data_IF_147002966683
#
_entry.id   IF_147002966683
#
_cell.length_a   1.000
_cell.length_b   1.000
_cell.length_c   1.000
_cell.angle_alpha   90.00
_cell.angle_beta   90.00
_cell.angle_gamma   90.00
#
_symmetry.space_group_name_H-M   'P 1'
#
loop_
_entity.id
_entity.type
_entity.pdbx_description
1 polymer ?
#
# COMPACT_ATOMS: atom_id res chain seq x y z
N UNK A 1 27.84 37.71 -15.58
CA UNK A 1 27.90 37.44 -13.70
C UNK A 1 26.51 36.24 -13.94
N UNK A 2 27.11 35.35 -14.19
CA UNK A 2 26.34 34.18 -14.42
C UNK A 2 25.70 33.07 -13.85
N UNK A 3 24.66 32.65 -13.10
CA UNK A 3 24.19 32.47 -12.11
C UNK A 3 24.76 31.05 -11.71
N UNK A 4 25.47 30.73 -10.92
CA UNK A 4 26.42 29.69 -9.83
C UNK A 4 25.27 29.03 -8.66
N UNK A 5 23.61 29.50 -8.49
CA UNK A 5 23.16 29.08 -7.49
C UNK A 5 22.74 27.35 -8.07
N UNK A 6 22.32 27.29 -9.78
CA UNK A 6 21.69 26.37 -9.88
C UNK A 6 22.48 25.12 -10.01
N UNK A 7 23.79 24.87 -9.66
CA UNK A 7 24.64 23.79 -9.77
C UNK A 7 25.21 22.82 -8.70
N UNK A 8 24.90 23.25 -7.55
CA UNK A 8 25.17 23.32 -6.34
C UNK A 8 24.51 22.08 -5.92
N UNK A 9 22.97 21.88 -6.35
CA UNK A 9 21.79 21.25 -5.74
C UNK A 9 22.45 19.23 -6.18
N UNK A 10 22.55 19.49 -7.37
CA UNK A 10 22.95 18.00 -7.88
C UNK A 10 23.88 16.69 -7.14
N UNK A 11 24.70 17.69 -6.11
CA UNK A 11 25.42 17.02 -5.89
C UNK A 11 25.26 16.49 -3.72
N UNK A 12 24.14 16.73 -3.39
CA UNK A 12 23.92 16.50 -1.78
C UNK A 12 24.13 14.97 -1.41
N UNK A 13 24.45 14.41 -0.56
CA UNK A 13 24.44 13.09 -0.25
C UNK A 13 23.26 12.17 0.32
N UNK A 14 22.88 11.37 -0.25
CA UNK A 14 21.58 10.04 -0.05
C UNK A 14 21.01 10.75 1.43
N UNK A 15 21.46 10.93 2.57
CA UNK A 15 21.30 11.52 3.45
C UNK A 15 20.08 12.77 3.37
N UNK A 16 20.69 13.59 3.11
CA UNK A 16 20.28 14.81 2.72
C UNK A 16 19.06 15.18 1.83
N UNK A 17 18.81 13.80 1.03
CA UNK A 17 17.69 13.61 0.14
C UNK A 17 16.51 13.03 1.25
N UNK A 18 16.51 12.08 2.05
CA UNK A 18 15.41 11.76 2.55
C UNK A 18 14.74 12.54 3.86
N UNK A 19 16.18 13.53 4.50
CA UNK A 19 15.69 14.49 5.33
C UNK A 19 14.86 15.63 4.78
N UNK A 20 14.76 16.16 3.38
CA UNK A 20 14.55 17.06 2.74
C UNK A 20 12.51 16.39 1.94
N UNK A 21 12.75 15.05 1.95
CA UNK A 21 11.48 14.43 1.77
C UNK A 21 10.45 14.39 3.26
N UNK A 22 11.48 14.26 4.09
CA UNK A 22 10.45 14.24 5.72
C UNK A 22 9.61 16.11 5.69
N UNK A 23 10.61 17.22 5.81
CA UNK A 23 10.39 18.31 5.56
C UNK A 23 9.00 18.58 4.84
N UNK A 24 9.65 18.13 3.34
CA UNK A 24 8.21 19.11 2.34
C UNK A 24 7.46 18.10 2.66
N UNK A 25 6.92 16.63 3.24
CA UNK A 25 5.06 16.25 3.81
C UNK A 25 4.62 16.85 5.08
N UNK A 26 5.80 17.40 6.04
CA UNK A 26 5.19 17.85 6.88
C UNK A 26 5.04 19.22 6.65
N UNK A 27 5.37 20.12 5.78
CA UNK A 27 5.01 21.13 5.20
C UNK A 27 3.69 21.20 4.13
N UNK A 28 3.49 19.82 3.90
CA UNK A 28 2.36 20.12 3.37
C UNK A 28 1.04 19.59 4.00
N UNK A 29 -0.16 20.33 3.78
CA UNK A 29 -0.71 20.47 5.31
C UNK A 29 -1.83 18.86 4.87
N UNK A 30 -2.08 18.68 3.22
CA UNK A 30 -2.43 17.26 2.65
C UNK A 30 -2.16 15.79 3.29
N UNK A 31 -0.46 16.03 3.18
CA UNK A 31 0.17 15.02 3.47
C UNK A 31 0.33 15.12 4.99
N UNK A 32 0.22 16.06 5.80
CA UNK A 32 0.20 15.85 6.91
C UNK A 32 -1.24 14.95 7.82
N UNK A 33 -1.95 15.50 7.06
CA UNK A 33 -3.44 15.36 7.64
C UNK A 33 -3.79 13.51 7.02
N UNK A 34 -2.89 12.91 6.20
CA UNK A 34 -3.07 11.70 5.89
C UNK A 34 -2.06 11.19 6.45
N UNK A 35 -0.74 12.02 7.25
CA UNK A 35 0.23 10.82 8.02
C UNK A 35 -0.62 11.07 9.04
N UNK A 36 -1.72 11.89 9.93
CA UNK A 36 -2.35 11.70 11.08
C UNK A 36 -2.99 10.69 10.88
N UNK A 37 -4.07 10.38 10.37
CA UNK A 37 -5.19 9.14 9.79
C UNK A 37 -4.45 8.07 9.92
N UNK A 38 -3.49 7.78 9.45
CA UNK A 38 -2.86 6.56 9.61
C UNK A 38 -2.08 6.31 10.17
N UNK A 39 -1.22 7.00 10.84
CA UNK A 39 -0.70 7.12 12.19
C UNK A 39 -1.51 6.70 13.65
N UNK A 40 -2.71 7.74 13.05
CA UNK A 40 -3.80 7.35 14.62
C UNK A 40 -4.26 5.85 14.54
N UNK A 41 -4.35 4.90 13.23
CA UNK A 41 -5.06 4.06 13.40
C UNK A 41 -4.20 2.88 13.66
N UNK A 42 -2.77 2.99 12.97
CA UNK A 42 -1.70 2.22 13.77
C UNK A 42 -1.65 2.07 15.15
N UNK A 43 -1.32 3.53 15.66
CA UNK A 43 -1.53 4.25 17.23
C UNK A 43 -2.27 2.95 17.94
N UNK A 44 -3.70 3.24 17.52
CA UNK A 44 -4.97 3.10 18.15
C UNK A 44 -4.61 0.89 18.07
N UNK A 45 -4.82 0.31 16.80
CA UNK A 45 -3.93 -0.69 16.51
C UNK A 45 -3.43 -1.02 17.47
N UNK A 46 -2.16 -0.63 17.88
CA UNK A 46 -1.32 -1.20 18.49
C UNK A 46 -1.54 -1.07 20.36
N UNK A 47 -2.00 -0.10 20.17
CA UNK A 47 -2.55 0.12 21.76
C UNK A 47 -4.02 -0.47 22.42
N UNK A 48 -4.41 -1.18 21.57
CA UNK A 48 -5.49 -1.89 21.71
C UNK A 48 -5.49 -2.76 22.55
N UNK A 49 -4.39 -3.75 22.76
CA UNK A 49 -4.74 -4.62 24.27
C UNK A 49 -4.13 -4.23 25.10
N UNK A 50 -3.97 -2.90 25.59
CA UNK A 50 -3.66 -2.36 26.73
C UNK A 50 -4.85 -1.17 27.11
N UNK A 51 -5.80 -0.68 26.46
CA UNK A 51 -6.53 0.38 26.16
C UNK A 51 -7.98 -0.47 26.50
N UNK A 52 -8.28 -1.52 25.99
CA UNK A 52 -9.19 -2.42 25.47
C UNK A 52 -9.49 -3.82 26.72
N UNK A 53 -10.96 -3.18 27.19
CA UNK A 53 -11.01 -4.06 28.60
C UNK A 53 -11.55 -5.95 28.07
N UNK A 54 -11.30 -5.83 26.90
CA UNK A 54 -12.67 -6.93 26.01
C UNK A 54 -11.60 -7.47 25.29
N UNK A 55 -11.38 -9.12 25.38
CA UNK A 55 -10.62 -9.68 23.98
C UNK A 55 -11.42 -9.92 22.96
N UNK A 56 -10.48 -9.98 21.78
CA UNK A 56 -11.45 -9.82 19.91
C UNK A 56 -12.34 -10.87 19.84
N UNK A 57 -11.67 -11.71 20.93
CA UNK A 57 -12.69 -13.53 20.05
C UNK A 57 -13.25 -13.54 21.46
N UNK A 58 -13.56 -13.01 22.71
CA UNK A 58 -14.27 -13.46 23.71
C UNK A 58 -15.77 -13.38 23.56
N UNK A 59 -16.65 -14.42 23.33
CA UNK A 59 -17.73 -14.71 23.47
C UNK A 59 -18.69 -14.45 24.25
N UNK A 60 -20.02 -13.60 24.45
CA UNK A 60 -20.81 -13.24 25.62
C UNK A 60 -22.08 -13.75 24.86
N UNK A 61 -23.27 -14.74 24.75
CA UNK A 61 -24.12 -15.04 24.05
C UNK A 61 -25.18 -14.34 24.34
N UNK A 62 -25.21 -13.54 26.01
CA UNK A 62 -26.16 -12.70 26.39
C UNK A 62 -25.93 -11.33 25.80
N UNK A 63 -24.97 -10.82 24.95
CA UNK A 63 -24.99 -10.03 24.78
C UNK A 63 -24.83 -9.55 23.03
N UNK A 64 -25.52 -10.44 22.24
CA UNK A 64 -25.52 -10.67 20.80
C UNK A 64 -26.35 -9.57 20.35
N UNK A 65 -25.64 -9.21 19.56
CA UNK A 65 -26.27 -7.91 18.05
C UNK A 65 -26.81 -6.51 19.07
N UNK A 66 -25.75 -6.57 20.32
CA UNK A 66 -26.25 -4.91 20.99
C UNK A 66 -25.85 -4.27 20.80
N UNK A 67 -26.05 -2.58 20.82
CA UNK A 67 -26.31 -1.82 19.95
C UNK A 67 -25.31 -0.80 21.03
N UNK A 68 -24.75 0.28 20.28
CA UNK A 68 -23.35 0.64 20.95
C UNK A 68 -23.98 0.87 22.45
N UNK A 69 -23.35 0.55 23.84
CA UNK A 69 -23.51 1.19 25.36
C UNK A 69 -22.11 1.75 25.79
N UNK A 70 -22.03 1.68 27.03
CA UNK A 70 -20.69 1.98 27.88
C UNK A 70 -19.97 0.83 27.88
N UNK A 71 -20.46 -0.26 28.11
CA UNK A 71 -19.98 -1.48 28.45
C UNK A 71 -19.38 -1.71 26.97
N UNK A 72 -19.86 -1.50 25.92
CA UNK A 72 -19.17 -1.71 24.52
C UNK A 72 -19.72 -0.72 23.58
N UNK A 73 -18.54 0.03 23.12
CA UNK A 73 -18.62 1.41 22.65
C UNK A 73 -18.93 1.67 21.42
N UNK A 74 -18.79 0.54 20.49
CA UNK A 74 -19.10 0.15 18.91
C UNK A 74 -20.48 -0.87 18.86
N UNK A 75 -21.05 -1.22 20.07
CA UNK A 75 -21.67 -2.54 20.21
C UNK A 75 -21.07 -3.71 20.54
N UNK A 76 -22.03 -4.99 20.08
CA UNK A 76 -21.23 -6.31 19.78
C UNK A 76 -21.73 -6.90 18.25
N UNK A 77 -21.08 -7.68 18.14
CA UNK A 77 -21.28 -8.47 16.70
C UNK A 77 -22.40 -9.84 17.02
N UNK A 78 -22.53 -10.98 16.18
CA UNK A 78 -23.42 -12.10 16.36
C UNK A 78 -23.18 -13.17 17.31
N UNK A 79 -21.90 -13.17 17.88
CA UNK A 79 -21.26 -14.32 19.36
C UNK A 79 -21.36 -13.11 20.19
N UNK A 80 -21.82 -11.83 20.18
CA UNK A 80 -21.52 -11.14 21.65
C UNK A 80 -20.51 -10.23 21.69
N UNK A 81 -19.48 -10.72 20.44
CA UNK A 81 -17.94 -9.95 20.83
C UNK A 81 -17.78 -8.71 20.61
N UNK A 82 -17.02 -8.36 21.47
CA UNK A 82 -16.64 -6.62 20.98
C UNK A 82 -16.64 -6.29 19.93
N UNK A 83 -16.89 -5.07 19.37
CA UNK A 83 -16.73 -4.68 18.10
C UNK A 83 -15.86 -3.85 18.01
N UNK A 84 -15.01 -2.91 18.63
CA UNK A 84 -14.35 -2.09 19.18
C UNK A 84 -12.85 -2.83 19.30
N UNK A 85 -13.22 -3.83 19.89
CA UNK A 85 -11.74 -4.70 19.85
C UNK A 85 -11.55 -5.84 18.59
N UNK A 86 -12.38 -5.77 18.27
CA UNK A 86 -12.69 -6.55 16.89
C UNK A 86 -12.10 -5.66 15.54
N UNK A 87 -12.02 -4.67 15.82
CA UNK A 87 -11.98 -3.71 15.02
C UNK A 87 -10.58 -3.01 14.84
N UNK A 88 -9.87 -2.73 16.22
CA UNK A 88 -8.84 -2.55 16.43
C UNK A 88 -7.63 -3.66 16.04
N UNK A 89 -8.22 -4.88 16.35
CA UNK A 89 -6.92 -5.84 16.09
C UNK A 89 -6.90 -6.27 14.71
N UNK A 90 -8.54 -6.25 13.94
CA UNK A 90 -8.61 -6.35 12.74
C UNK A 90 -8.00 -5.60 11.96
N UNK A 91 -7.79 -3.85 12.48
CA UNK A 91 -6.49 -2.86 11.68
C UNK A 91 -5.36 -3.22 11.40
N UNK A 92 -4.96 -4.07 12.25
CA UNK A 92 -3.23 -4.79 12.06
C UNK A 92 -3.41 -5.75 11.11
N UNK A 93 -4.30 -6.53 11.31
CA UNK A 93 -4.09 -7.50 10.12
C UNK A 93 -4.38 -7.06 8.50
N UNK A 94 -5.33 -6.09 8.52
CA UNK A 94 -5.82 -5.52 7.21
C UNK A 94 -5.16 -4.48 6.47
N UNK A 95 -3.99 -3.68 7.42
CA UNK A 95 -2.70 -2.69 7.26
C UNK A 95 -1.94 -3.86 7.22
N UNK A 96 -1.85 -4.71 7.67
CA UNK A 96 -0.15 -5.65 7.32
C UNK A 96 -0.29 -6.32 6.28
N UNK A 97 -0.98 -6.98 6.29
CA UNK A 97 -1.50 -7.89 4.67
C UNK A 97 -1.39 -6.78 3.56
N UNK A 98 -1.84 -5.65 3.18
CA UNK A 98 -2.11 -4.72 2.70
C UNK A 98 -0.60 -4.02 2.52
N UNK A 99 -0.16 -3.56 3.38
CA UNK A 99 1.46 -3.25 3.08
C UNK A 99 2.68 -4.37 2.58
N UNK A 100 2.01 -5.83 2.95
CA UNK A 100 3.07 -6.55 2.95
C UNK A 100 2.73 -7.14 1.75
N UNK A 101 1.89 -7.10 1.04
CA UNK A 101 1.61 -7.25 -0.12
C UNK A 101 1.90 -6.58 -0.94
N UNK A 102 1.88 -5.01 -1.17
CA UNK A 102 2.86 -4.06 -2.12
C UNK A 102 4.40 -3.88 -2.22
N UNK A 103 4.60 -4.66 -0.73
CA UNK A 103 6.22 -4.65 -0.79
C UNK A 103 6.42 -5.52 -1.69
N UNK A 104 5.82 -7.31 -1.39
CA UNK A 104 6.43 -7.91 -2.25
C UNK A 104 5.96 -7.83 -3.86
N UNK A 105 5.09 -6.88 -4.45
CA UNK A 105 5.25 -6.16 -5.50
C UNK A 105 5.89 -5.40 -5.77
N UNK A 106 6.44 -4.58 -5.42
CA UNK A 106 7.75 -3.50 -5.33
C UNK A 106 9.00 -4.49 -5.59
N UNK A 107 8.89 -5.62 -4.09
CA UNK A 107 10.61 -6.53 -4.31
C UNK A 107 10.25 -7.41 -5.73
N UNK A 108 9.37 -7.77 -6.28
CA UNK A 108 9.36 -8.81 -7.64
C UNK A 108 9.50 -7.83 -8.87
N UNK A 109 8.69 -6.55 -8.89
CA UNK A 109 8.48 -5.47 -10.00
C UNK A 109 9.79 -4.90 -9.79
N UNK A 110 10.27 -4.44 -9.20
CA UNK A 110 10.99 -3.43 -9.34
C UNK A 110 12.65 -4.36 -10.01
N UNK A 111 13.33 -5.12 -9.82
CA UNK A 111 14.34 -6.06 -10.44
C UNK A 111 13.85 -6.46 -11.74
N UNK A 112 12.49 -6.73 -12.09
CA UNK A 112 11.84 -7.15 -13.25
C UNK A 112 12.34 -5.66 -14.35
N UNK A 113 11.62 -4.72 -14.07
CA UNK A 113 11.35 -3.12 -14.63
C UNK A 113 12.80 -2.49 -14.50
N UNK A 114 13.68 -2.81 -13.93
CA UNK A 114 14.94 -2.45 -13.98
C UNK A 114 16.10 -3.20 -15.25
N UNK A 115 15.49 -4.60 -15.04
CA UNK A 115 16.17 -5.78 -15.84
C UNK A 115 15.80 -5.22 -17.54
N UNK A 116 14.89 -4.75 -17.69
CA UNK A 116 13.40 -4.90 -19.10
C UNK A 116 14.00 -3.45 -19.23
N UNK A 117 13.74 -2.54 -18.61
CA UNK A 117 14.20 -1.45 -19.27
C UNK A 117 15.40 -1.19 -19.40
N UNK A 118 16.64 -1.32 -19.27
CA UNK A 118 17.62 -1.69 -19.12
C UNK A 118 18.22 -2.56 -20.76
N UNK A 119 18.51 -3.68 -20.79
CA UNK A 119 18.24 -4.46 -21.70
C UNK A 119 17.66 -4.13 -22.79
N UNK A 120 15.96 -4.21 -22.78
CA UNK A 120 15.03 -3.94 -24.34
C UNK A 120 15.23 -4.95 -24.84
N UNK A 121 15.09 -4.90 -26.40
CA UNK A 121 15.05 -5.98 -26.93
C UNK A 121 14.03 -6.75 -26.84
N UNK A 122 14.17 -8.06 -27.44
CA UNK A 122 13.15 -9.40 -26.87
C UNK A 122 12.97 -10.15 -25.85
N UNK A 123 13.87 -9.82 -24.55
CA UNK A 123 13.83 -9.80 -23.04
C UNK A 123 12.64 -9.45 -22.81
N UNK A 124 12.65 -8.15 -22.95
CA UNK A 124 11.74 -6.80 -22.59
C UNK A 124 10.11 -7.51 -23.37
N UNK A 125 10.34 -7.33 -24.63
CA UNK A 125 9.17 -7.88 -25.44
C UNK A 125 8.18 -8.86 -24.77
N UNK A 126 8.88 -9.94 -24.75
CA UNK A 126 8.67 -11.03 -23.88
C UNK A 126 7.87 -10.65 -22.77
N UNK A 127 8.32 -10.20 -21.65
CA UNK A 127 8.32 -9.86 -19.88
C UNK A 127 6.87 -8.98 -20.32
N UNK A 128 7.02 -7.64 -21.13
CA UNK A 128 5.77 -6.96 -21.21
C UNK A 128 4.41 -7.37 -21.91
N UNK A 129 4.99 -8.40 -23.25
CA UNK A 129 3.33 -9.18 -23.12
C UNK A 129 2.89 -10.41 -22.19
N UNK A 130 4.11 -11.17 -21.48
CA UNK A 130 3.35 -11.64 -20.32
C UNK A 130 2.88 -10.61 -19.33
N UNK A 131 3.29 -10.19 -18.64
CA UNK A 131 2.77 -8.59 -17.62
C UNK A 131 0.93 -7.97 -18.59
N UNK A 132 1.07 -8.06 -19.65
CA UNK A 132 0.08 -7.58 -20.64
C UNK A 132 -0.98 -8.39 -20.46
N UNK A 133 -0.96 -9.69 -20.93
CA UNK A 133 -1.94 -10.83 -20.46
C UNK A 133 -2.02 -10.91 -19.46
N UNK A 134 -1.66 -10.63 -17.87
CA UNK A 134 -2.06 -10.54 -16.68
C UNK A 134 -2.75 -9.19 -16.59
N UNK A 135 -2.86 -7.82 -17.53
CA UNK A 135 -3.47 -6.91 -16.96
C UNK A 135 -4.55 -7.21 -18.15
N UNK A 136 -5.14 -8.08 -18.86
CA UNK A 136 -6.28 -8.33 -19.95
C UNK A 136 -7.24 -8.28 -18.89
N UNK A 137 -6.92 -8.73 -17.50
CA UNK A 137 -8.21 -9.30 -16.60
C UNK A 137 -8.38 -7.68 -15.73
N UNK A 138 -9.60 -7.81 -15.53
CA UNK A 138 -9.85 -6.75 -14.55
C UNK A 138 -8.88 -7.10 -13.20
N UNK A 139 -8.28 -6.32 -12.20
CA UNK A 139 -7.59 -6.57 -11.26
C UNK A 139 -7.73 -7.44 -10.03
N UNK A 140 -9.62 -6.82 -9.92
CA UNK A 140 -9.59 -8.29 -8.75
C UNK A 140 -10.60 -9.28 -9.17
N UNK A 141 -10.55 -9.55 -10.54
CA UNK A 141 -11.12 -10.64 -10.71
C UNK A 141 -10.08 -11.69 -10.92
N UNK A 142 -8.95 -11.35 -11.24
CA UNK A 142 -7.40 -12.09 -11.60
C UNK A 142 -7.23 -12.20 -10.27
N UNK A 143 -7.22 -11.21 -8.73
CA UNK A 143 -7.07 -11.71 -7.57
C UNK A 143 -7.98 -12.59 -7.26
N UNK A 144 -8.86 -12.57 -7.49
CA UNK A 144 -10.05 -13.77 -7.21
C UNK A 144 -9.98 -15.21 -7.69
N UNK A 145 -9.73 -14.90 -8.84
CA UNK A 145 -9.28 -16.38 -9.71
C UNK A 145 -8.28 -16.71 -8.99
N UNK A 146 -6.56 -16.23 -8.50
CA UNK A 146 -5.26 -16.64 -7.82
C UNK A 146 -6.10 -16.83 -6.46
N UNK A 147 -6.30 -16.04 -5.99
CA UNK A 147 -6.92 -16.50 -4.41
C UNK A 147 -7.47 -17.81 -4.54
N UNK A 148 -9.15 -18.32 -5.18
CA UNK A 148 -9.55 -19.36 -5.42
C UNK A 148 -8.82 -20.39 -5.56
N UNK A 149 -7.77 -20.20 -6.65
CA UNK A 149 -6.81 -21.23 -6.83
C UNK A 149 -5.87 -21.70 -5.51
N UNK A 150 -5.58 -20.96 -4.94
CA UNK A 150 -4.96 -20.92 -3.80
C UNK A 150 -5.51 -21.68 -2.44
N UNK A 151 -6.75 -21.37 -2.60
CA UNK A 151 -7.34 -21.36 -0.95
C UNK A 151 -7.94 -20.31 -0.08
N UNK A 152 -9.09 -20.67 0.36
CA UNK A 152 -8.76 -19.40 1.27
C UNK A 152 -7.82 -19.51 2.32
N UNK A 153 -7.82 -17.97 3.23
CA UNK A 153 -6.70 -17.63 3.46
C UNK A 153 -6.32 -16.65 3.74
N UNK A 154 -5.57 -15.58 5.00
CA UNK A 154 -5.18 -14.25 4.54
C UNK A 154 -3.66 -14.04 3.82
N UNK A 155 -2.87 -14.95 3.99
CA UNK A 155 -1.67 -15.50 3.06
C UNK A 155 -1.69 -15.55 1.94
N UNK A 156 -2.45 -16.13 1.22
CA UNK A 156 -3.20 -16.64 -0.46
C UNK A 156 -3.91 -15.57 -0.60
N UNK A 157 -4.47 -14.27 -0.24
CA UNK A 157 -5.16 -13.12 -0.35
C UNK A 157 -4.37 -12.53 -0.49
N UNK A 158 -3.05 -12.11 0.45
CA UNK A 158 -1.81 -11.57 -0.08
C UNK A 158 -0.92 -11.78 -0.73
N UNK A 159 -0.47 -13.15 -1.31
CA UNK A 159 -0.04 -13.35 -2.46
C UNK A 159 -0.92 -12.75 -3.71
N UNK A 160 -2.06 -12.91 -3.99
CA UNK A 160 -3.00 -12.78 -4.43
C UNK A 160 -3.00 -10.92 -5.20
N UNK A 161 -2.93 -10.53 -4.03
CA UNK A 161 -2.60 -8.80 -4.30
C UNK A 161 -1.28 -8.44 -4.63
N UNK A 162 -0.62 -9.17 -4.12
CA UNK A 162 0.78 -9.06 -4.50
C UNK A 162 1.08 -9.20 -6.35
N UNK A 163 0.75 -10.43 -7.00
CA UNK A 163 1.15 -10.82 -8.24
C UNK A 163 0.05 -9.90 -9.22
N UNK A 164 -1.11 -9.50 -8.86
CA UNK A 164 -1.62 -8.68 -9.50
C UNK A 164 -0.85 -6.97 -9.89
N UNK A 165 -0.77 -6.87 -8.46
CA UNK A 165 0.10 -5.23 -8.44
C UNK A 165 1.69 -5.26 -9.21
N UNK A 166 2.54 -6.79 -9.72
CA UNK A 166 4.01 -7.24 -10.21
C UNK A 166 3.70 -6.01 -11.41
N UNK A 167 3.14 -6.04 -12.26
CA UNK A 167 2.88 -5.27 -13.62
C UNK A 167 3.00 -3.97 -13.55
N UNK A 168 2.24 -3.89 -12.32
CA UNK A 168 2.21 -1.93 -12.20
C UNK A 168 3.73 -1.42 -11.48
N UNK A 169 4.37 -2.02 -11.22
CA UNK A 169 5.42 -1.79 -10.55
C UNK A 169 6.41 -1.67 -11.42
N UNK A 170 6.43 -2.73 -12.29
CA UNK A 170 7.29 -3.57 -13.33
C UNK A 170 7.54 -2.36 -14.50
N UNK A 171 6.45 -1.92 -14.67
CA UNK A 171 6.34 -0.74 -16.26
C UNK A 171 6.24 0.07 -15.80
N UNK A 172 6.36 0.94 -14.16
CA UNK A 172 6.70 2.22 -13.57
C UNK A 172 7.98 2.03 -13.81
N UNK A 173 8.71 1.00 -13.12
CA UNK A 173 10.18 1.36 -12.91
C UNK A 173 11.15 0.94 -14.88
N UNK A 174 10.44 0.49 -15.46
CA UNK A 174 10.92 0.03 -16.71
C UNK A 174 10.73 1.63 -17.59
N UNK A 175 9.78 2.07 -17.46
CA UNK A 175 9.78 3.33 -17.84
C UNK A 175 10.29 4.73 -17.48
N UNK A 176 11.08 4.68 -15.84
CA UNK A 176 11.65 5.43 -15.16
C UNK A 176 13.21 4.92 -16.01
N UNK A 177 13.42 4.04 -16.04
CA UNK A 177 15.06 3.38 -16.75
C UNK A 177 14.85 3.82 -18.06
N UNK A 178 13.82 4.15 -18.71
CA UNK A 178 14.30 4.13 -20.22
C UNK A 178 14.19 5.56 -20.21
N UNK A 179 13.68 6.57 -19.43
CA UNK A 179 13.87 7.85 -19.31
C UNK A 179 14.97 8.38 -18.74
N UNK A 180 15.63 7.87 -17.78
CA UNK A 180 16.78 8.59 -16.74
C UNK A 180 18.45 7.51 -17.95
N UNK A 181 18.05 6.36 -18.48
CA UNK A 181 19.38 5.81 -19.18
C UNK A 181 20.13 7.11 -20.60
N UNK A 182 19.23 7.44 -20.87
CA UNK A 182 19.89 8.89 -21.29
C UNK A 182 20.30 9.94 -21.08
N UNK A 183 20.18 10.08 -19.62
CA UNK A 183 20.35 11.07 -19.69
C UNK A 183 22.24 11.25 -19.28
N UNK A 184 22.65 12.44 -19.23
CA UNK A 184 23.91 13.12 -19.37
C UNK A 184 25.12 12.10 -18.69
N UNK A 185 24.71 12.26 -17.31
CA UNK A 185 24.74 11.86 -15.95
C UNK A 185 25.17 10.33 -16.18
N UNK A 186 24.29 9.50 -16.75
CA UNK A 186 24.56 8.08 -16.65
C UNK A 186 25.48 7.82 -17.96
N UNK A 187 25.78 8.84 -19.29
CA UNK A 187 26.47 9.15 -20.74
C UNK A 187 27.88 9.22 -20.26
N UNK A 188 28.18 9.68 -19.17
CA UNK A 188 29.33 10.23 -18.80
C UNK A 188 29.84 9.16 -17.56
N UNK A 189 28.88 8.79 -16.86
CA UNK A 189 29.62 7.57 -15.98
C UNK A 189 29.91 6.25 -16.98
N UNK A 190 29.44 6.17 -18.51
CA UNK A 190 29.77 4.60 -19.20
C UNK A 190 31.46 5.27 -19.69
N UNK A 191 31.15 6.86 -19.96
CA UNK A 191 32.57 7.38 -20.80
C UNK A 191 33.91 7.26 -20.11
N UNK A 192 33.19 6.67 -18.16
CA UNK A 192 34.67 6.74 -17.58
C UNK A 192 34.99 5.63 -16.92
N UNK A 193 34.21 4.53 -17.87
CA UNK A 193 34.48 2.75 -17.75
C UNK A 193 33.26 2.21 -16.52
N UNK A 194 32.54 3.12 -16.19
CA UNK A 194 31.72 2.63 -15.05
C UNK A 194 31.19 1.17 -15.51
N UNK A 195 31.13 -0.04 -14.44
CA UNK A 195 30.29 -1.44 -15.00
C UNK A 195 28.66 -1.08 -14.87
N UNK A 196 28.08 -1.31 -15.58
CA UNK A 196 26.78 -1.48 -15.73
C UNK A 196 25.93 -1.22 -14.27
N UNK A 197 26.39 -2.78 -13.57
CA UNK A 197 25.35 -2.74 -12.92
C UNK A 197 25.84 -1.33 -11.61
N UNK A 198 26.71 -0.96 -11.63
CA UNK A 198 27.28 -0.22 -10.61
C UNK A 198 26.18 1.10 -11.16
N UNK A 199 26.00 1.27 -12.48
CA UNK A 199 25.21 2.35 -12.86
C UNK A 199 23.67 2.28 -12.77
N UNK A 200 23.26 0.90 -12.64
CA UNK A 200 21.95 0.57 -12.61
C UNK A 200 21.69 1.32 -11.07
N UNK A 201 22.85 0.44 -10.44
CA UNK A 201 22.32 0.52 -8.41
C UNK A 201 22.59 1.98 -7.93
N UNK A 202 23.32 2.80 -8.74
CA UNK A 202 24.31 3.92 -7.99
C UNK A 202 24.09 5.14 -8.75
N UNK A 203 23.17 5.24 -9.83
CA UNK A 203 23.24 6.06 -11.06
C UNK A 203 21.04 6.22 -10.92
N UNK A 204 20.69 5.15 -11.38
CA UNK A 204 19.54 5.15 -12.13
C UNK A 204 18.45 4.72 -10.83
N UNK A 205 18.57 3.27 -10.16
CA UNK A 205 17.61 3.34 -9.42
C UNK A 205 17.34 4.28 -8.26
N UNK A 206 18.53 4.99 -7.82
CA UNK A 206 17.74 5.79 -6.59
C UNK A 206 16.97 7.32 -7.07
N UNK A 207 17.44 7.20 -8.51
CA UNK A 207 16.31 8.62 -8.91
C UNK A 207 15.05 7.85 -9.77
N UNK A 208 15.22 6.40 -9.75
CA UNK A 208 13.56 5.74 -10.23
C UNK A 208 12.65 5.33 -8.53
N UNK A 209 13.12 5.25 -7.78
CA UNK A 209 12.51 5.41 -6.61
C UNK A 209 11.23 6.42 -5.87
N UNK A 210 11.45 7.44 -6.76
CA UNK A 210 10.81 8.49 -6.13
C UNK A 210 9.17 8.07 -7.04
N UNK A 211 9.14 7.81 -7.95
CA UNK A 211 7.40 7.40 -8.72
C UNK A 211 7.31 6.02 -7.89
N UNK A 212 7.94 5.45 -7.30
CA UNK A 212 7.96 3.87 -6.95
C UNK A 212 7.11 4.21 -5.85
N UNK A 213 7.93 5.11 -4.45
CA UNK A 213 8.00 5.38 -3.08
C UNK A 213 5.80 5.94 -3.22
N UNK A 214 6.03 6.97 -4.28
CA UNK A 214 4.20 7.22 -5.04
C UNK A 214 3.18 6.38 -5.03
N UNK A 215 3.94 5.60 -5.98
CA UNK A 215 3.13 4.55 -6.22
C UNK A 215 2.48 3.25 -5.22
N UNK A 216 3.62 3.05 -4.36
CA UNK A 216 3.48 2.50 -3.42
C UNK A 216 2.47 2.28 -2.26
N UNK A 217 2.44 3.95 -2.02
CA UNK A 217 1.54 4.20 -1.29
C UNK A 217 0.23 4.47 -1.63
N UNK A 218 -0.06 4.68 -2.92
CA UNK A 218 -1.56 4.56 -3.45
C UNK A 218 -1.47 2.86 -3.89
N UNK A 219 -0.68 1.84 -3.80
CA UNK A 219 -0.70 0.65 -4.07
C UNK A 219 -1.64 -0.21 -2.65
N UNK A 220 -0.86 0.87 -1.06
CA UNK A 220 -1.43 0.04 -0.41
C UNK A 220 -3.38 0.47 0.20
N UNK A 221 -3.13 1.80 -0.44
CA UNK A 221 -4.94 1.96 -0.40
C UNK A 221 -6.00 1.26 -1.33
N UNK A 222 -5.29 0.46 -2.16
CA UNK A 222 -5.77 -0.23 -3.38
C UNK A 222 -5.83 -1.78 -2.79
N UNK A 223 -4.88 -2.14 -1.93
CA UNK A 223 -4.56 -3.25 -1.38
C UNK A 223 -5.48 -3.46 -0.47
N UNK A 224 -5.94 -2.39 0.49
CA UNK A 224 -6.85 -2.81 1.32
C UNK A 224 -8.33 -2.77 0.64
N UNK A 225 -8.65 -1.79 -0.20
CA UNK A 225 -9.43 -2.48 -0.81
C UNK A 225 -10.14 -4.20 -1.60
N UNK A 226 -8.89 -3.93 -1.90
CA UNK A 226 -8.92 -5.64 -2.20
C UNK A 226 -8.91 -6.84 -1.64
N UNK A 227 -8.08 -6.64 -0.71
CA UNK A 227 -8.07 -7.40 0.47
C UNK A 227 -9.42 -8.02 1.27
N UNK A 228 -10.17 -6.60 1.42
CA UNK A 228 -11.79 -6.70 1.90
C UNK A 228 -12.38 -7.71 0.90
N UNK A 229 -12.42 -6.90 -0.11
CA UNK A 229 -13.00 -7.65 -0.93
C UNK A 229 -13.13 -9.33 -1.59
N UNK A 230 -11.73 -9.95 -0.99
CA UNK A 230 -11.59 -11.54 -1.46
C UNK A 230 -12.10 -11.79 0.03
N UNK A 231 -12.07 -11.17 1.05
CA UNK A 231 -12.84 -11.57 2.62
C UNK A 231 -14.12 -11.52 2.64
N UNK A 232 -14.50 -10.40 1.72
CA UNK A 232 -16.31 -10.50 1.60
C UNK A 232 -16.77 -11.95 1.15
N UNK A 233 -15.70 -12.21 0.31
CA UNK A 233 -15.84 -13.25 -0.59
C UNK A 233 -15.83 -14.43 0.15
N UNK A 234 -14.91 -14.34 1.34
CA UNK A 234 -14.97 -15.73 2.25
C UNK A 234 -13.36 -16.25 1.63
N UNK A 235 -12.82 -15.80 0.69
CA UNK A 235 -11.42 -15.78 0.20
C UNK A 235 -10.00 -15.44 1.26
N UNK A 236 -10.49 -14.82 2.16
CA UNK A 236 -9.73 -14.09 2.42
C UNK A 236 -9.59 -14.65 4.08
N UNK A 237 -9.70 -13.75 5.36
CA UNK A 237 -9.33 -13.63 6.43
C UNK A 237 -10.45 -14.67 6.87
N UNK A 238 -10.25 -16.52 7.65
CA UNK A 238 -10.89 -17.07 8.01
C UNK A 238 -11.31 -17.03 9.60
N UNK A 239 -12.87 -17.24 10.24
CA UNK A 239 -12.70 -17.30 11.77
C UNK A 239 -11.62 -18.37 12.58
N UNK A 240 -11.51 -17.47 13.49
CA UNK A 240 -12.11 -16.57 14.56
C UNK A 240 -11.15 -15.01 14.02
N UNK A 241 -9.99 -15.49 13.16
CA UNK A 241 -9.51 -14.08 12.85
C UNK A 241 -10.62 -13.04 12.21
N UNK A 242 -10.40 -11.67 12.55
CA UNK A 242 -11.48 -10.36 11.92
C UNK A 242 -9.97 -9.97 11.16
N UNK A 243 -10.46 -9.54 10.38
CA UNK A 243 -10.30 -8.34 9.56
C UNK A 243 -11.42 -7.04 9.13
N UNK A 244 -11.07 -6.03 8.49
CA UNK A 244 -11.87 -4.78 8.03
C UNK A 244 -13.45 -5.77 7.04
N UNK A 245 -12.54 -6.57 6.11
CA UNK A 245 -13.44 -7.52 5.12
C UNK A 245 -13.80 -8.45 5.68
N UNK A 246 -13.69 -8.66 6.56
CA UNK A 246 -14.48 -10.15 7.39
C UNK A 246 -15.43 -9.39 7.89
N UNK A 247 -15.37 -8.61 8.78
CA UNK A 247 -16.25 -7.87 9.36
C UNK A 247 -17.17 -7.22 8.87
N UNK A 248 -16.76 -6.40 8.02
CA UNK A 248 -18.02 -6.47 6.30
C UNK A 248 -19.01 -7.19 6.01
N UNK A 249 -18.02 -8.46 5.77
CA UNK A 249 -18.67 -9.53 5.28
C UNK A 249 -20.00 -10.06 6.11
N UNK A 250 -19.44 -10.91 7.69
CA UNK A 250 -20.62 -10.79 8.63
C UNK A 250 -21.72 -9.83 9.08
N UNK A 251 -21.09 -8.76 9.13
CA UNK A 251 -22.29 -7.89 9.36
C UNK A 251 -23.29 -7.36 8.60
N UNK A 252 -22.55 -7.38 7.19
CA UNK A 252 -23.87 -7.32 6.44
C UNK A 252 -24.86 -8.41 6.09
N UNK A 253 -24.84 -9.74 6.88
CA UNK A 253 -26.09 -10.21 7.19
C UNK A 253 -26.77 -10.08 8.42
N UNK A 254 -26.47 -9.14 8.96
CA UNK A 254 -27.18 -8.38 10.25
C UNK A 254 -27.20 -6.79 10.03
N UNK A 255 -27.21 -6.15 8.70
CA UNK A 255 -27.25 -4.82 8.21
C UNK A 255 -28.69 -4.35 9.13
N UNK A 256 -29.91 -4.50 8.88
CA UNK A 256 -30.90 -4.29 9.30
C UNK A 256 -30.83 -4.28 10.50
N UNK A 257 -30.14 -4.91 11.31
CA UNK A 257 -30.61 -5.10 12.68
C UNK A 257 -29.67 -4.72 13.58
N UNK A 258 -27.89 -4.83 12.92
CA UNK A 258 -27.28 -3.96 13.89
C UNK A 258 -26.08 -2.74 12.91
N UNK A 259 -26.95 -2.10 11.77
CA UNK A 259 -25.57 -1.27 11.22
C UNK A 259 -24.32 -0.69 11.13
N UNK A 260 -24.75 -0.71 12.90
CA UNK A 260 -23.13 -0.04 13.31
C UNK A 260 -21.95 -1.25 13.40
N UNK A 261 -22.09 -2.43 12.86
CA UNK A 261 -21.20 -3.48 12.40
C UNK A 261 -20.79 -3.73 11.60
N UNK A 262 -21.09 -2.77 10.37
CA UNK A 262 -20.48 -2.87 9.01
C UNK A 262 -20.18 -1.24 8.95
N UNK A 263 -20.94 -0.27 9.72
CA UNK A 263 -20.21 1.20 9.30
C UNK A 263 -18.94 1.46 10.18
N UNK A 264 -19.04 0.42 11.30
CA UNK A 264 -17.86 0.63 12.07
C UNK A 264 -16.65 0.22 10.82
N UNK A 265 -16.09 -0.74 10.51
CA UNK A 265 -14.85 -1.40 9.72
C UNK A 265 -15.03 -0.85 8.27
N UNK A 266 -16.09 -0.18 7.68
CA UNK A 266 -16.35 0.60 6.83
C UNK A 266 -15.35 1.72 6.96
N UNK A 267 -16.30 2.65 7.99
CA UNK A 267 -15.35 3.99 8.00
C UNK A 267 -14.23 3.86 8.03
N UNK A 268 -13.39 2.75 9.22
CA UNK A 268 -11.99 2.49 8.91
C UNK A 268 -11.33 2.54 7.78
N UNK A 269 -11.85 1.23 6.73
CA UNK A 269 -10.88 1.24 5.47
C UNK A 269 -11.16 2.36 4.98
N UNK A 270 -12.61 3.18 4.75
CA UNK A 270 -12.34 4.60 4.33
C UNK A 270 -11.42 5.85 4.51
N UNK A 271 -11.25 5.73 5.88
CA UNK A 271 -9.81 7.05 6.92
C UNK A 271 -8.81 6.31 6.01
N UNK A 272 -8.69 4.85 6.11
CA UNK A 272 -7.09 4.11 5.88
C UNK A 272 -7.10 4.57 3.98
N UNK A 273 -7.47 4.25 3.12
CA UNK A 273 -7.57 4.65 2.22
C UNK A 273 -7.51 6.12 1.73
N UNK A 274 -8.36 6.85 2.73
CA UNK A 274 -7.95 8.51 2.26
C UNK A 274 -6.88 9.13 2.75
N UNK A 275 -6.29 8.46 3.90
CA UNK A 275 -4.83 8.69 4.36
C UNK A 275 -3.79 8.55 3.47
N UNK A 276 -3.79 7.47 3.03
CA UNK A 276 -3.12 7.15 2.10
C UNK A 276 -3.11 7.61 0.64
N UNK A 277 -3.87 8.43 0.29
CA UNK A 277 -4.17 8.92 -1.01
C UNK A 277 -3.52 9.98 -0.75
N UNK A 278 -3.88 10.74 0.23
CA UNK A 278 -3.52 11.87 0.95
C UNK A 278 -1.84 12.14 0.88
N UNK A 279 -1.45 11.24 1.82
CA UNK A 279 -0.16 10.90 1.91
C UNK A 279 0.50 10.84 0.71
N UNK A 280 0.50 9.77 -0.62
CA UNK A 280 0.93 9.83 -1.70
C UNK A 280 0.94 10.89 -2.48
N UNK A 281 -0.47 11.96 -2.54
CA UNK A 281 -0.43 13.27 -3.25
C UNK A 281 0.66 13.93 -2.65
N UNK A 282 0.27 14.02 -1.32
CA UNK A 282 2.16 15.30 -0.43
C UNK A 282 3.43 14.81 -1.01
N UNK A 283 3.58 12.72 -0.75
CA UNK A 283 5.06 12.64 -1.35
C UNK A 283 5.28 13.12 -2.79
N UNK A 284 4.03 13.27 -3.50
CA UNK A 284 4.22 12.91 -5.08
C UNK A 284 4.75 14.68 -5.17
N UNK A 285 4.21 15.73 -4.67
CA UNK A 285 4.30 17.29 -4.62
C UNK A 285 5.85 17.50 -4.00
N UNK A 286 6.47 16.38 -3.01
CA UNK A 286 7.58 16.85 -2.04
C UNK A 286 8.82 15.97 -3.09
N UNK A 287 8.43 15.42 -4.18
CA UNK A 287 9.79 14.56 -4.66
C UNK A 287 9.24 15.19 -6.19
N UNK A 288 7.92 16.05 -6.33
CA UNK A 288 8.49 16.63 -7.88
C UNK A 288 9.64 17.57 -7.71
N UNK A 289 10.58 17.49 -8.75
CA UNK A 289 11.72 18.58 -8.70
C UNK A 289 11.23 20.07 -9.62
N UNK A 290 10.31 20.25 -10.32
CA UNK A 290 9.51 20.96 -10.85
C UNK A 290 8.09 21.92 -10.10
N UNK A 291 8.22 21.48 -9.09
CA UNK A 291 6.40 22.07 -8.27
C UNK A 291 7.32 23.15 -7.37
N UNK A 292 8.59 23.32 -7.36
CA UNK A 292 9.24 24.27 -6.66
C UNK A 292 9.77 25.84 -7.21
N UNK A 293 9.59 25.73 -9.04
CA UNK A 293 9.81 27.07 -9.84
C UNK A 293 8.88 28.01 -9.91
N UNK A 294 7.31 27.76 -9.34
CA UNK A 294 6.55 28.64 -9.45
C UNK A 294 6.01 29.44 -7.85
#
# INVERSE_FOLDING_TARGET
MLDTAGKAEAHAPPRARAWRGLDAVIGNRIALAGLVIIAGQIAAAALAPLLLSHAPDAIDYRAMLQGPSEAHLLGTDELGRDILSRLLSGARLSLSVSTMAVTLAVVLGLPLGLVSGYLGGWPDEILMRLLDSLMALPPLVLALTIAAVLGPGLFNAMIAIAIVSVPTFTRLVRGQVLSLKHNDYVTAAYSVGTPTWRVLFRHILPNAMNPVIVQATLGIGFAIITESSLSFIGLGAQPPTSTWGSMVQVGFQYLELAPWYVMAPAAMMFLAVLGFNMLADGLHDALDPLARTG
#
